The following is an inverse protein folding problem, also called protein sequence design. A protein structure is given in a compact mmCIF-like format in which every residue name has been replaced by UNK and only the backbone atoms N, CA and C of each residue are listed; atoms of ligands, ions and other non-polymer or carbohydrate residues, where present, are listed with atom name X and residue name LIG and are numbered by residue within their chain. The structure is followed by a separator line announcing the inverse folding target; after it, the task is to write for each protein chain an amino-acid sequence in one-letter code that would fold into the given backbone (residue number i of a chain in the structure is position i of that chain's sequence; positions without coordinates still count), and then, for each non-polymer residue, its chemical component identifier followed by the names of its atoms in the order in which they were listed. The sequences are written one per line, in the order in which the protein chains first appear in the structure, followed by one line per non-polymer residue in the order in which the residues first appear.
data_IF_296664073654
#
_entry.id   IF_296664073654
#
_cell.length_a   1.000
_cell.length_b   1.000
_cell.length_c   1.000
_cell.angle_alpha   90.00
_cell.angle_beta   90.00
_cell.angle_gamma   90.00
#
_symmetry.space_group_name_H-M   'P 1'
#
loop_
_entity.id
_entity.type
_entity.pdbx_description
1 polymer ?
#
# COMPACT_ATOMS: atom_id res chain seq x y z
N UNK A 1 1.26 -4.68 -19.43
CA UNK A 1 0.74 -4.03 -18.52
C UNK A 1 -1.05 -4.46 -18.45
N UNK A 2 -1.43 -4.21 -16.74
CA UNK A 2 -2.79 -4.36 -16.36
C UNK A 2 -3.55 -3.93 -17.22
N UNK A 3 -4.80 -4.02 -18.26
CA UNK A 3 -5.74 -3.75 -18.95
C UNK A 3 -6.98 -3.63 -18.05
N UNK A 4 -6.88 -4.19 -16.97
CA UNK A 4 -8.20 -4.22 -15.77
C UNK A 4 -8.20 -2.41 -15.37
N UNK A 5 -9.54 -2.34 -15.39
CA UNK A 5 -10.12 -1.32 -14.86
C UNK A 5 -9.67 -0.56 -13.64
N UNK A 6 -9.42 0.42 -13.03
CA UNK A 6 -8.88 0.60 -11.76
C UNK A 6 -10.02 2.07 -11.38
N UNK A 7 -10.41 1.47 -10.04
CA UNK A 7 -11.31 2.81 -9.99
C UNK A 7 -10.28 3.20 -8.21
N UNK A 8 -10.44 4.63 -8.08
CA UNK A 8 -10.30 5.44 -6.39
C UNK A 8 -11.08 5.53 -5.59
N UNK A 9 -11.13 5.67 -4.45
CA UNK A 9 -11.95 6.79 -3.36
C UNK A 9 -10.43 7.25 -2.57
N UNK A 10 -10.48 8.59 -2.36
CA UNK A 10 -9.97 8.96 -1.75
C UNK A 10 -10.35 10.58 -1.15
N UNK A 11 -10.54 10.81 0.79
CA UNK A 11 -10.43 11.70 1.47
C UNK A 11 -9.19 11.37 1.98
N UNK A 12 -8.33 13.44 1.49
CA UNK A 12 -6.95 13.27 2.41
C UNK A 12 -6.79 13.15 3.43
N UNK A 13 -5.53 12.09 4.24
CA UNK A 13 -5.49 12.00 5.61
C UNK A 13 -6.88 11.69 6.26
N UNK A 14 -7.89 11.39 6.01
CA UNK A 14 -8.78 10.80 6.49
C UNK A 14 -9.08 9.35 6.69
N UNK A 15 -9.53 8.85 7.86
CA UNK A 15 -9.33 7.34 8.47
C UNK A 15 -10.79 6.59 8.00
N UNK A 16 -10.08 5.51 7.87
CA UNK A 16 -11.64 4.32 7.15
C UNK A 16 -12.71 4.79 7.71
N UNK A 17 -13.23 5.24 8.71
CA UNK A 17 -14.32 5.85 9.28
C UNK A 17 -14.73 6.70 8.22
N UNK A 18 -14.05 7.86 8.12
CA UNK A 18 -14.30 9.34 7.37
C UNK A 18 -14.44 8.46 6.21
N UNK A 19 -13.62 7.58 5.84
CA UNK A 19 -13.86 7.58 4.54
C UNK A 19 -14.95 6.94 3.72
N UNK A 20 -16.05 6.16 4.90
CA UNK A 20 -17.19 5.86 4.93
C UNK A 20 -18.41 6.37 5.16
N UNK A 21 -18.14 7.25 6.11
CA UNK A 21 -19.31 7.99 6.41
C UNK A 21 -19.28 9.57 5.64
N UNK A 22 -18.20 9.57 5.29
CA UNK A 22 -18.16 11.31 4.13
C UNK A 22 -17.97 11.01 2.87
N UNK A 23 -18.19 9.44 2.63
CA UNK A 23 -17.56 8.86 0.69
C UNK A 23 -18.14 10.17 -0.12
N UNK A 24 -19.16 10.88 -0.40
CA UNK A 24 -19.66 11.65 -1.05
C UNK A 24 -18.62 12.38 -1.55
N UNK A 25 -18.32 13.10 -0.41
CA UNK A 25 -16.75 14.08 -0.51
C UNK A 25 -15.60 13.53 -1.23
N UNK A 26 -15.50 12.39 -1.27
CA UNK A 26 -14.30 11.70 -1.58
C UNK A 26 -14.02 12.34 -3.29
N UNK A 27 -12.80 12.05 -3.37
CA UNK A 27 -12.46 12.32 -4.99
C UNK A 27 -12.15 10.80 -5.40
N UNK A 28 -12.39 11.04 -6.56
CA UNK A 28 -12.76 9.68 -7.12
C UNK A 28 -14.45 9.30 -7.23
N UNK A 29 -14.00 7.58 -7.23
CA UNK A 29 -16.13 6.93 -6.89
C UNK A 29 -16.22 7.28 -5.33
N UNK A 30 -17.56 7.07 -5.15
CA UNK A 30 -18.32 6.95 -4.07
C UNK A 30 -18.53 5.78 -3.63
N UNK A 31 -17.27 5.19 -2.83
CA UNK A 31 -17.44 3.43 -2.62
C UNK A 31 -18.19 3.18 -2.57
N UNK A 32 -18.36 3.66 -1.52
CA UNK A 32 -19.78 3.12 -0.42
C UNK A 32 -21.05 2.61 -1.74
N UNK A 33 -21.69 3.76 -2.33
CA UNK A 33 -22.59 3.58 -3.22
C UNK A 33 -22.04 2.79 -4.68
N UNK A 34 -20.68 3.01 -4.98
CA UNK A 34 -20.66 2.09 -6.18
C UNK A 34 -20.24 0.97 -6.19
N UNK A 35 -19.09 0.38 -5.26
CA UNK A 35 -19.19 -1.02 -5.25
C UNK A 35 -20.21 -1.92 -5.10
N UNK A 36 -21.44 -1.94 -4.47
CA UNK A 36 -22.73 -2.79 -4.71
C UNK A 36 -23.03 -2.90 -5.82
N UNK A 37 -23.06 -2.23 -6.91
CA UNK A 37 -23.55 -1.88 -8.35
C UNK A 37 -21.75 -2.49 -9.30
N UNK A 38 -20.73 -2.14 -8.81
CA UNK A 38 -19.44 -2.80 -9.61
C UNK A 38 -18.95 -4.00 -8.81
N UNK A 39 -18.43 -4.77 -9.26
CA UNK A 39 -18.02 -6.25 -8.53
C UNK A 39 -16.51 -6.19 -8.89
N UNK A 40 -15.38 -5.92 -8.37
CA UNK A 40 -14.09 -6.04 -7.97
C UNK A 40 -13.46 -6.85 -7.94
N UNK A 41 -12.08 -7.44 -8.60
CA UNK A 41 -11.68 -8.59 -8.62
C UNK A 41 -10.97 -8.73 -7.19
N UNK A 42 -10.51 -7.38 -6.84
CA UNK A 42 -9.25 -6.95 -5.58
C UNK A 42 -9.77 -5.33 -4.81
N UNK A 43 -9.76 -5.69 -3.42
CA UNK A 43 -9.98 -4.25 -3.09
C UNK A 43 -9.36 -4.06 -2.29
N UNK A 44 -8.45 -2.95 -2.60
CA UNK A 44 -7.04 -2.00 -1.65
C UNK A 44 -7.78 -1.44 -0.59
N UNK A 45 -6.98 -1.12 0.76
CA UNK A 45 -7.26 -0.39 1.58
C UNK A 45 -6.25 0.29 1.98
N UNK A 46 -5.92 1.27 2.88
CA UNK A 46 -5.17 1.58 3.90
C UNK A 46 -5.50 2.49 5.41
N UNK A 47 -5.34 2.30 6.13
CA UNK A 47 -5.57 3.37 7.12
C UNK A 47 -4.71 4.68 7.39
N UNK A 48 -5.43 5.52 7.81
CA UNK A 48 -4.38 6.61 8.28
C UNK A 48 -3.29 6.34 8.72
N UNK A 49 -2.28 7.08 8.94
CA UNK A 49 -1.38 7.31 9.81
C UNK A 49 -1.68 8.85 10.73
N UNK A 50 -1.00 8.75 11.61
CA UNK A 50 -0.11 8.20 12.82
C UNK A 50 -1.25 6.77 12.95
N UNK A 51 -0.96 5.50 13.57
CA UNK A 51 -1.61 4.58 13.20
C UNK A 51 -2.25 4.12 14.49
N UNK A 52 -1.64 4.30 15.64
CA UNK A 52 -2.39 4.38 17.04
C UNK A 52 -3.25 4.96 17.18
N UNK A 53 -3.75 6.56 16.95
CA UNK A 53 -4.31 7.51 16.77
C UNK A 53 -6.17 7.11 16.52
N UNK A 54 -5.40 6.36 14.43
CA UNK A 54 -6.46 5.81 13.86
C UNK A 54 -7.50 4.39 15.01
N UNK A 55 -6.41 3.67 15.75
CA UNK A 55 -6.80 2.97 15.80
C UNK A 55 -7.61 2.70 17.36
N UNK A 56 -7.41 3.69 18.30
CA UNK A 56 -7.94 4.70 19.30
C UNK A 56 -9.35 5.48 18.77
N UNK A 57 -9.48 5.89 17.78
CA UNK A 57 -10.49 6.98 17.64
C UNK A 57 -11.23 6.78 16.75
N UNK A 58 -10.83 6.04 15.70
CA UNK A 58 -12.04 5.93 14.43
C UNK A 58 -12.48 4.50 14.10
N UNK A 59 -12.60 3.23 15.18
CA UNK A 59 -12.84 2.28 15.03
C UNK A 59 -12.07 1.24 13.53
N UNK A 60 -10.62 1.58 13.39
CA UNK A 60 -9.65 0.76 12.30
C UNK A 60 -10.39 -0.54 11.91
N UNK A 61 -10.23 -1.07 12.79
CA UNK A 61 -11.06 -2.64 12.96
C UNK A 61 -12.60 -2.80 12.31
N UNK A 62 -13.50 -2.08 12.83
CA UNK A 62 -14.43 -2.67 12.39
C UNK A 62 -14.79 -1.76 11.36
N UNK A 63 -14.67 -0.51 10.50
CA UNK A 63 -14.47 -0.17 9.17
C UNK A 63 -13.75 -0.83 8.14
N UNK A 64 -12.20 -1.44 8.13
CA UNK A 64 -11.27 -2.57 7.76
C UNK A 64 -12.82 -3.77 7.59
N UNK A 65 -13.31 -4.27 8.29
CA UNK A 65 -14.26 -5.43 8.28
C UNK A 65 -15.44 -4.65 7.22
N UNK A 66 -15.97 -3.68 7.14
CA UNK A 66 -17.17 -2.84 6.68
C UNK A 66 -17.07 -2.67 5.35
N UNK A 67 -15.71 -2.34 5.23
CA UNK A 67 -15.30 -1.99 3.55
C UNK A 67 -15.45 -3.50 3.11
N UNK A 68 -14.23 -4.20 3.21
CA UNK A 68 -14.46 -5.57 3.03
C UNK A 68 -15.84 -6.27 2.56
N UNK A 69 -16.74 -6.31 3.59
CA UNK A 69 -17.96 -6.93 4.02
C UNK A 69 -18.94 -5.95 2.59
N UNK A 70 -18.82 -4.93 2.41
CA UNK A 70 -19.48 -4.16 1.25
C UNK A 70 -19.18 -4.74 -0.14
N UNK A 71 -17.76 -4.68 -0.78
CA UNK A 71 -17.49 -5.73 -1.74
C UNK A 71 -17.62 -6.74 -1.93
N UNK A 72 -17.92 -7.75 -1.01
CA UNK A 72 -18.29 -8.84 -0.80
C UNK A 72 -19.46 -8.93 -1.10
N UNK A 73 -20.64 -8.13 -1.41
CA UNK A 73 -21.97 -8.06 -1.52
C UNK A 73 -22.07 -8.46 -3.03
N UNK A 74 -21.26 -7.90 -3.78
CA UNK A 74 -21.28 -7.96 -5.22
C UNK A 74 -20.47 -8.93 -5.81
N UNK A 75 -18.76 -9.25 -5.32
CA UNK A 75 -18.17 -10.12 -5.60
C UNK A 75 -17.62 -10.75 -4.15
N UNK A 76 -18.08 -12.18 -3.92
CA UNK A 76 -17.98 -13.30 -2.71
C UNK A 76 -16.51 -13.59 -2.80
N UNK A 77 -15.94 -13.83 -4.13
CA UNK A 77 -14.97 -14.13 -4.37
C UNK A 77 -13.42 -12.44 -4.40
N UNK A 78 -14.30 -11.78 -3.60
CA UNK A 78 -13.39 -10.76 -4.13
C UNK A 78 -12.26 -10.94 -3.38
N UNK A 79 -10.42 -10.32 -3.52
CA UNK A 79 -9.72 -10.60 -2.66
C UNK A 79 -9.30 -9.23 -2.00
N UNK A 80 -9.40 -9.37 -0.75
CA UNK A 80 -9.56 -7.91 -0.10
C UNK A 80 -7.49 -7.72 0.54
N UNK A 81 -7.11 -6.29 0.18
CA UNK A 81 -5.65 -6.31 0.45
C UNK A 81 -5.85 -4.85 1.72
N UNK A 82 -4.65 -5.13 2.90
CA UNK A 82 -4.50 -3.88 3.35
C UNK A 82 -2.74 -3.32 3.06
N UNK A 83 -2.86 -2.02 2.72
CA UNK A 83 -1.98 -1.51 2.49
C UNK A 83 -1.39 -1.03 3.55
N UNK A 84 -0.14 -1.74 3.86
CA UNK A 84 0.59 -1.36 5.01
C UNK A 84 1.66 0.26 4.62
N UNK A 85 1.50 1.11 5.40
CA UNK A 85 2.38 2.45 4.84
C UNK A 85 3.20 2.68 6.19
N UNK A 86 3.12 3.99 6.17
CA UNK A 86 4.43 4.12 7.17
C UNK A 86 3.99 6.23 7.42
N UNK A 87 5.06 6.55 8.80
CA UNK A 87 4.21 8.11 9.14
C UNK A 87 5.35 8.99 8.64
N UNK A 88 5.29 10.24 9.40
CA UNK A 88 6.51 10.59 8.90
C UNK A 88 7.79 10.59 9.38
N UNK A 89 8.96 10.83 8.28
CA UNK A 89 10.27 10.92 8.99
C UNK A 89 10.63 12.01 9.60
N UNK A 90 11.28 12.21 11.03
CA UNK A 90 11.50 12.98 11.61
C UNK A 90 12.83 13.78 11.14
N UNK A 91 12.62 15.26 11.42
CA UNK A 91 13.76 15.71 10.98
C UNK A 91 14.82 14.75 12.06
N UNK A 92 16.41 14.86 11.07
CA UNK A 92 17.28 14.48 11.60
C UNK A 92 17.47 12.56 10.75
N UNK A 93 18.02 12.05 11.74
CA UNK A 93 18.39 10.37 11.26
C UNK A 93 17.01 9.94 10.87
N UNK A 94 16.97 9.06 10.07
CA UNK A 94 16.09 8.12 9.23
C UNK A 94 15.84 6.88 10.17
N UNK A 95 16.73 6.48 11.31
CA UNK A 95 16.79 5.31 11.47
C UNK A 95 15.15 4.89 12.77
N UNK A 96 14.60 5.90 13.42
CA UNK A 96 13.59 5.89 14.25
C UNK A 96 12.85 6.08 13.29
N UNK A 97 12.44 6.07 12.26
CA UNK A 97 11.11 6.41 11.09
C UNK A 97 11.23 4.61 10.61
N UNK A 98 12.07 4.04 10.17
CA UNK A 98 12.30 3.06 10.06
C UNK A 98 12.22 1.65 10.94
N UNK A 99 12.61 1.60 12.40
CA UNK A 99 12.25 1.26 13.54
C UNK A 99 10.56 1.35 13.88
N UNK A 100 10.08 2.59 13.60
CA UNK A 100 8.51 2.79 14.01
C UNK A 100 7.87 1.63 12.85
N UNK A 101 8.37 1.75 11.73
CA UNK A 101 7.61 1.10 10.61
C UNK A 101 7.16 -0.77 11.06
N UNK A 102 8.58 -1.25 11.62
CA UNK A 102 8.77 -2.77 12.16
C UNK A 102 8.00 -3.01 13.64
N UNK A 103 8.35 -1.53 14.40
CA UNK A 103 7.04 -1.87 15.77
C UNK A 103 5.69 -1.83 15.34
N UNK A 104 5.20 -1.22 14.62
CA UNK A 104 3.90 -0.75 13.94
C UNK A 104 3.37 -2.45 12.92
N UNK A 105 3.98 -2.70 12.84
CA UNK A 105 3.64 -4.09 11.80
C UNK A 105 3.01 -5.05 12.59
N UNK A 106 2.79 -5.04 13.97
CA UNK A 106 2.06 -6.03 14.17
C UNK A 106 0.35 -5.48 14.60
N UNK A 107 0.58 -4.17 14.37
CA UNK A 107 -0.76 -3.16 14.79
C UNK A 107 -1.30 -3.69 12.79
N UNK A 108 -0.63 -3.33 12.15
CA UNK A 108 -1.12 -3.79 10.31
C UNK A 108 -1.67 -5.46 10.59
N UNK A 109 -0.99 -5.53 10.94
CA UNK A 109 -0.98 -7.26 10.94
C UNK A 109 -2.79 -7.71 11.77
N UNK A 110 -2.93 -6.97 13.01
CA UNK A 110 -3.68 -6.90 14.13
C UNK A 110 -5.26 -6.30 12.92
N UNK A 111 -5.14 -5.58 12.31
CA UNK A 111 -6.48 -5.30 11.20
C UNK A 111 -6.64 -6.32 10.13
N UNK A 112 -5.48 -7.11 9.66
CA UNK A 112 -5.97 -8.02 8.70
C UNK A 112 -6.53 -9.57 9.43
N UNK A 113 -6.11 -9.57 10.71
CA UNK A 113 -6.35 -10.38 11.61
C UNK A 113 -8.04 -10.60 11.63
N UNK A 114 -8.35 -9.47 12.57
CA UNK A 114 -9.30 -8.72 12.76
C UNK A 114 -10.71 -9.07 11.40
N UNK A 115 -10.29 -8.70 10.22
CA UNK A 115 -11.23 -9.03 8.94
C UNK A 115 -11.33 -10.22 9.05
N UNK A 116 -9.98 -10.93 8.94
CA UNK A 116 -10.13 -12.86 8.82
C UNK A 116 -10.93 -13.31 10.02
N UNK A 117 -10.99 -12.91 11.29
CA UNK A 117 -11.62 -13.92 12.85
C UNK A 117 -13.09 -14.59 11.78
N UNK A 118 -14.33 -13.73 11.22
CA UNK A 118 -15.20 -14.19 10.72
C UNK A 118 -15.29 -14.51 9.22
N UNK A 119 -14.17 -15.35 8.74
CA UNK A 119 -14.21 -15.00 7.11
C UNK A 119 -15.36 -16.32 6.88
N UNK A 120 -15.92 -15.99 6.24
CA UNK A 120 -17.17 -16.74 5.42
C UNK A 120 -16.65 -18.12 4.52
N UNK A 121 -16.93 -19.15 4.73
CA UNK A 121 -16.35 -20.26 4.45
C UNK A 121 -16.46 -19.49 2.65
N UNK A 122 -14.98 -20.60 2.26
CA UNK A 122 -14.76 -20.21 0.66
C UNK A 122 -14.77 -18.57 0.22
N UNK A 123 -14.39 -17.87 1.26
CA UNK A 123 -14.71 -16.34 0.83
C UNK A 123 -12.46 -16.22 0.88
N UNK A 124 -12.27 -15.33 0.20
CA UNK A 124 -10.77 -15.05 0.06
C UNK A 124 -10.17 -14.34 1.27
N UNK A 125 -9.30 -14.26 2.08
CA UNK A 125 -8.99 -13.61 3.69
C UNK A 125 -8.26 -12.25 2.61
N UNK A 126 -8.47 -11.47 3.53
CA UNK A 126 -7.39 -9.93 3.63
C UNK A 126 -5.94 -10.74 3.73
N UNK A 127 -5.26 -10.05 2.92
CA UNK A 127 -3.44 -10.16 2.87
C UNK A 127 -3.15 -8.48 3.36
N UNK A 128 -2.13 -8.34 4.04
CA UNK A 128 -1.09 -7.32 3.58
C UNK A 128 -0.77 -7.06 2.91
N UNK A 129 0.29 -5.50 2.11
CA UNK A 129 0.80 -5.50 1.22
C UNK A 129 1.47 -5.26 1.70
N UNK A 130 2.70 -5.54 1.95
CA UNK A 130 3.65 -4.87 3.33
C UNK A 130 4.80 -3.79 2.37
N UNK A 131 4.05 -2.65 2.25
CA UNK A 131 5.23 -1.80 1.42
C UNK A 131 5.91 -1.38 2.79
N UNK A 132 5.58 -0.43 3.99
CA UNK A 132 5.90 -0.37 5.25
C UNK A 132 7.34 -1.11 5.15
N UNK A 133 7.43 -2.35 5.11
CA UNK A 133 8.68 -3.18 4.92
C UNK A 133 9.37 -3.13 3.52
N UNK A 134 8.71 -2.88 2.65
CA UNK A 134 9.75 -2.27 1.47
C UNK A 134 10.14 -1.63 1.68
N UNK A 135 9.79 0.08 2.34
CA UNK A 135 10.27 1.17 2.85
C UNK A 135 12.25 0.98 3.61
N UNK A 136 11.61 -0.49 4.74
CA UNK A 136 12.45 -0.67 5.64
C UNK A 136 13.83 -0.86 4.30
N UNK A 137 13.31 -2.11 3.70
CA UNK A 137 14.64 -2.69 2.98
C UNK A 137 15.08 -1.85 1.98
N UNK A 138 14.48 -0.30 1.69
CA UNK A 138 14.74 0.44 0.34
C UNK A 138 15.55 1.48 1.47
N UNK A 139 15.27 1.95 2.48
CA UNK A 139 16.29 2.33 3.74
C UNK A 139 17.85 1.59 3.54
N UNK A 140 17.49 0.68 4.00
CA UNK A 140 18.66 -0.44 4.49
C UNK A 140 19.82 -0.59 3.22
N UNK A 141 19.07 -0.70 1.70
CA UNK A 141 19.56 -0.83 0.86
C UNK A 141 20.51 0.55 0.67
N UNK A 142 19.80 1.66 0.22
CA UNK A 142 20.23 2.88 0.57
C UNK A 142 21.35 3.78 1.43
N UNK A 143 21.04 3.29 2.35
CA UNK A 143 22.49 3.24 3.70
C UNK A 143 23.19 2.87 2.82
N UNK A 144 23.35 1.53 2.74
CA UNK A 144 24.88 0.45 2.57
C UNK A 144 25.30 0.93 1.29
N UNK A 145 24.34 1.85 0.03
CA UNK A 145 25.20 2.90 -1.17
C UNK A 145 24.80 1.37 -2.20
N UNK A 146 23.77 0.86 -2.06
CA UNK A 146 23.32 -0.66 -2.92
C UNK A 146 22.16 0.22 -3.72
N UNK A 147 21.65 1.22 -3.67
CA UNK A 147 20.82 2.03 -4.56
C UNK A 147 21.31 3.05 -5.37
N UNK A 148 21.62 2.86 -6.66
CA UNK A 148 21.94 3.52 -7.80
C UNK A 148 21.69 4.94 -7.67
N UNK A 149 22.05 6.08 -8.13
CA UNK A 149 21.66 7.62 -7.34
C UNK A 149 21.00 8.16 -6.41
N UNK A 150 20.79 6.79 -5.60
CA UNK A 150 20.82 7.39 -3.80
C UNK A 150 21.75 7.15 -2.50
N UNK A 151 21.24 7.95 -1.30
CA UNK A 151 22.13 7.35 -0.58
C UNK A 151 21.54 7.36 1.16
N UNK A 152 19.90 7.92 0.57
CA UNK A 152 19.30 8.00 1.82
C UNK A 152 17.53 7.38 1.29
N UNK A 153 16.81 7.15 2.57
CA UNK A 153 15.65 6.83 1.75
C UNK A 153 14.78 8.16 1.29
N UNK A 154 15.68 9.36 1.59
CA UNK A 154 14.92 10.77 1.68
C UNK A 154 15.03 11.21 0.16
N UNK A 155 16.07 10.71 -0.38
CA UNK A 155 15.77 10.62 -2.42
C UNK A 155 14.64 10.06 -3.13
N UNK A 156 13.42 9.50 -2.25
CA UNK A 156 12.24 8.71 -2.38
C UNK A 156 11.32 9.24 -2.22
N UNK A 157 11.62 10.50 -1.25
CA UNK A 157 10.69 11.34 -0.62
C UNK A 157 10.59 12.63 -0.80
N UNK A 158 9.40 13.65 -1.12
CA UNK A 158 9.80 14.92 -1.94
C UNK A 158 9.49 15.99 -0.77
N UNK A 159 8.69 15.23 0.33
CA UNK A 159 8.96 16.18 1.89
C UNK A 159 9.11 14.90 2.94
N UNK A 160 8.54 15.41 3.80
CA UNK A 160 8.74 14.31 5.38
C UNK A 160 7.54 12.93 5.03
N UNK A 161 6.53 13.26 4.65
CA UNK A 161 6.07 12.20 4.16
C UNK A 161 5.41 11.50 2.98
N UNK A 162 5.45 11.85 1.88
CA UNK A 162 5.43 12.05 0.27
C UNK A 162 6.47 11.49 -0.66
N UNK A 163 6.08 10.28 -1.19
CA UNK A 163 7.11 9.85 -1.82
C UNK A 163 7.17 10.65 -3.19
N UNK A 164 8.53 10.88 -3.76
CA UNK A 164 8.76 11.22 -5.16
C UNK A 164 7.94 10.40 -6.13
N UNK A 165 7.44 11.37 -7.42
CA UNK A 165 7.12 10.04 -8.25
C UNK A 165 7.98 9.77 -9.27
N UNK A 166 9.32 10.38 -9.17
CA UNK A 166 10.45 9.42 -9.67
C UNK A 166 11.09 8.25 -8.80
N UNK A 167 11.08 7.22 -9.01
CA UNK A 167 11.21 6.33 -8.00
C UNK A 167 10.48 5.98 -6.72
N UNK A 168 9.79 6.88 -5.82
CA UNK A 168 9.49 6.51 -4.88
C UNK A 168 7.76 5.60 -5.45
N UNK A 169 7.12 6.39 -5.54
CA UNK A 169 5.66 5.73 -6.10
C UNK A 169 6.42 4.89 -7.18
N UNK A 170 7.27 4.68 -8.13
CA UNK A 170 8.08 3.71 -8.83
C UNK A 170 8.32 2.27 -8.13
N UNK A 171 8.97 2.71 -6.68
CA UNK A 171 8.72 1.11 -5.77
C UNK A 171 8.11 0.95 -5.58
N UNK A 172 6.96 1.90 -4.90
CA UNK A 172 5.60 1.21 -4.40
C UNK A 172 4.63 -0.01 -5.11
N UNK A 173 4.64 1.09 -5.93
CA UNK A 173 3.75 0.01 -7.18
C UNK A 173 4.50 -1.12 -7.90
N UNK A 174 5.72 -1.34 -7.91
CA UNK A 174 6.23 -2.57 -7.67
C UNK A 174 6.35 -3.70 -6.87
N UNK A 175 5.80 -2.96 -5.50
CA UNK A 175 6.03 -3.82 -4.50
C UNK A 175 4.09 -4.34 -4.64
N UNK A 176 3.43 -3.60 -5.42
CA UNK A 176 1.80 -3.96 -5.31
C UNK A 176 1.46 -4.67 -6.23
N UNK A 177 2.25 -4.70 -7.43
CA UNK A 177 2.56 -5.74 -8.55
C UNK A 177 2.95 -6.67 -8.12
N UNK A 178 3.00 -7.14 -7.27
CA UNK A 178 4.21 -8.46 -7.10
C UNK A 178 3.03 -8.96 -5.89
N UNK A 179 2.29 -8.09 -5.22
CA UNK A 179 1.50 -8.58 -3.85
C UNK A 179 0.56 -8.66 -4.53
N UNK A 180 -0.47 -8.10 -5.66
CA UNK A 180 -1.73 -8.66 -6.20
C UNK A 180 -1.43 -9.49 -7.70
N UNK A 181 -0.18 -9.48 -8.04
CA UNK A 181 -0.40 -10.79 -9.37
C UNK A 181 0.41 -11.81 -9.01
N UNK A 182 0.95 -11.55 -7.39
CA UNK A 182 2.10 -13.26 -7.24
C UNK A 182 3.14 -13.36 -8.23
N UNK A 183 3.76 -11.82 -9.11
CA UNK A 183 4.45 -12.47 -10.13
C UNK A 183 5.51 -11.18 -9.78
N UNK A 184 6.86 -11.39 -10.31
CA UNK A 184 8.07 -10.85 -10.28
C UNK A 184 8.04 -9.86 -11.14
N UNK A 185 8.43 -8.39 -10.26
CA UNK A 185 8.53 -6.90 -11.36
C UNK A 185 9.81 -6.69 -11.45
N UNK A 186 10.75 -7.94 -11.58
CA UNK A 186 12.14 -7.70 -12.47
C UNK A 186 12.18 -7.93 -13.68
N UNK A 187 12.12 -7.07 -14.61
CA UNK A 187 12.37 -6.99 -15.89
C UNK A 187 10.98 -6.25 -16.67
N UNK A 188 10.14 -5.49 -15.74
CA UNK A 188 9.20 -4.79 -16.12
C UNK A 188 9.39 -3.26 -16.61
N UNK A 189 9.23 -2.46 -17.07
CA UNK A 189 9.49 -0.71 -17.56
C UNK A 189 9.72 -0.63 -15.85
N UNK A 190 10.79 0.91 -16.76
CA UNK A 190 10.54 1.66 -15.65
C UNK A 190 10.09 2.95 -16.00
N UNK A 191 9.29 2.73 -16.96
CA UNK A 191 8.24 3.96 -16.46
C UNK A 191 6.77 3.29 -16.75
N UNK A 192 5.80 4.08 -16.08
CA UNK A 192 4.87 3.52 -15.56
C UNK A 192 3.98 4.06 -16.58
N UNK A 193 2.95 3.92 -17.06
CA UNK A 193 1.85 5.14 -17.94
C UNK A 193 1.26 5.24 -17.11
N UNK A 194 0.59 6.29 -17.25
CA UNK A 194 -0.95 7.04 -16.40
C UNK A 194 -2.28 7.59 -17.31
N UNK A 195 -3.23 7.92 -16.97
CA UNK A 195 -4.11 8.30 -17.47
C UNK A 195 -3.81 9.77 -18.32
N UNK A 196 -3.24 10.63 -17.50
CA UNK A 196 -2.86 11.50 -18.24
C UNK A 196 -1.42 12.04 -18.79
N UNK A 197 -0.89 10.66 -19.02
CA UNK A 197 0.52 10.42 -19.33
C UNK A 197 1.59 9.49 -18.46
N UNK A 198 2.53 9.46 -18.90
CA UNK A 198 3.38 8.13 -18.39
C UNK A 198 4.10 9.38 -17.31
N UNK A 199 4.41 8.85 -15.90
CA UNK A 199 4.83 9.14 -14.96
C UNK A 199 6.16 8.73 -15.27
N UNK A 200 7.45 9.41 -14.46
CA UNK A 200 8.67 10.26 -14.97
C UNK A 200 9.38 8.60 -14.99
N UNK A 201 10.54 8.66 -16.22
CA UNK A 201 11.18 7.39 -16.32
C UNK A 201 12.45 7.26 -15.27
N UNK A 202 12.24 5.91 -14.40
CA UNK A 202 13.36 5.91 -13.11
C UNK A 202 14.74 5.68 -13.91
N UNK A 203 15.62 5.82 -13.86
CA UNK A 203 17.13 5.20 -14.46
C UNK A 203 17.07 4.07 -14.31
N UNK A 204 17.86 3.11 -15.66
CA UNK A 204 17.30 1.52 -15.47
C UNK A 204 18.22 0.89 -14.44
N UNK A 205 19.36 1.12 -14.06
CA UNK A 205 19.99 0.55 -13.14
C UNK A 205 19.27 0.55 -11.49
N UNK A 206 18.64 2.17 -11.26
CA UNK A 206 17.82 2.10 -9.94
C UNK A 206 16.59 1.19 -10.49
N UNK A 207 16.32 1.55 -11.11
CA UNK A 207 15.08 0.55 -11.50
C UNK A 207 14.95 -1.29 -11.62
N UNK A 208 16.10 -1.38 -11.40
CA UNK A 208 16.46 -3.02 -11.49
C UNK A 208 16.43 -3.41 -10.18
N UNK A 209 17.48 -2.74 -9.30
CA UNK A 209 17.65 -3.08 -7.99
C UNK A 209 15.86 -2.43 -6.99
N UNK A 210 15.53 -1.74 -7.45
CA UNK A 210 14.10 -1.03 -7.04
C UNK A 210 12.84 -2.40 -6.82
N UNK A 211 12.86 -3.11 -7.95
CA UNK A 211 12.53 -3.94 -8.45
C UNK A 211 12.61 -5.59 -7.93
N UNK A 212 14.13 -5.51 -7.60
CA UNK A 212 14.36 -7.01 -6.84
C UNK A 212 13.91 -6.72 -5.49
N UNK A 213 14.27 -5.77 -4.76
CA UNK A 213 13.91 -5.37 -3.59
C UNK A 213 12.27 -5.36 -3.48
N UNK A 214 11.50 -5.44 -4.16
CA UNK A 214 10.27 -4.74 -4.10
C UNK A 214 9.95 -6.40 -4.24
N UNK A 215 10.40 -7.49 -4.70
CA UNK A 215 10.03 -8.70 -5.01
C UNK A 215 10.70 -9.45 -3.94
N UNK A 216 12.25 -9.30 -3.24
CA UNK A 216 12.01 -9.78 -2.02
C UNK A 216 11.38 -9.88 -0.65
N UNK A 217 11.26 -8.19 -0.80
CA UNK A 217 9.61 -7.90 0.12
C UNK A 217 9.08 -8.81 0.45
N UNK A 218 8.09 -8.91 -0.85
CA UNK A 218 6.63 -9.67 -1.02
C UNK A 218 6.73 -11.50 -1.04
N UNK A 219 8.09 -12.00 -1.56
CA UNK A 219 8.65 -13.00 -1.43
C UNK A 219 8.84 -13.82 0.54
N UNK A 220 9.46 -12.77 1.19
CA UNK A 220 9.73 -12.69 2.69
C UNK A 220 8.71 -13.00 3.03
N UNK A 221 7.81 -12.03 3.04
CA UNK A 221 6.57 -11.62 3.69
C UNK A 221 5.49 -12.34 3.67
N UNK A 222 5.44 -13.26 2.42
CA UNK A 222 4.54 -14.46 2.39
C UNK A 222 5.09 -15.50 2.87
N UNK A 223 6.45 -15.88 2.76
CA UNK A 223 6.80 -17.10 3.42
C UNK A 223 7.19 -17.07 5.56
N UNK A 224 6.49 -16.17 5.69
CA UNK A 224 6.27 -16.00 7.23
C UNK A 224 4.46 -15.92 8.10
#
# INVERSE_FOLDING_TARGET
MLQEPVEMQIINGAPLEVQWNDAHHAQGVNGREWLPEHPVDALVLTERVPLDPAMEYHDTLGYAARWVALARQSNPAVRPYLYQTWDYIEAGPTGPWRDRILADLPKWQAIVDHVNMDLPQGAEPMRLIPVGLGMVRLHDAASAGEVPGATSIRDFFRDDIHPTEAGGFYYIAMIHYAALTGKSPVGLTNQIPGGGGPYPRVPKEQAEVLQQLAWQTVQEFAGH
#
